data_IF_045910922430
#
_entry.id   IF_045910922430
#
_cell.length_a   1.000
_cell.length_b   1.000
_cell.length_c   1.000
_cell.angle_alpha   90.00
_cell.angle_beta   90.00
_cell.angle_gamma   90.00
#
_symmetry.space_group_name_H-M   'P 1'
#
loop_
_entity.id
_entity.type
_entity.pdbx_description
1 polymer ?
#
# COMPACT_ATOMS: atom_id res chain seq x y z
N UNK A 1 -6.91 -28.08 -1.34
CA UNK A 1 -6.62 -26.29 -0.73
C UNK A 1 -8.69 -25.84 -0.73
N UNK A 2 -8.96 -25.75 0.55
CA UNK A 2 -9.60 -25.04 0.94
C UNK A 2 -9.60 -23.35 0.53
N UNK A 3 -9.98 -23.04 -0.43
CA UNK A 3 -9.73 -21.31 -0.64
C UNK A 3 -10.74 -20.63 0.18
N UNK A 4 -10.15 -19.82 1.25
CA UNK A 4 -10.71 -19.23 2.16
C UNK A 4 -11.73 -18.16 1.50
N UNK A 5 -13.04 -17.97 2.20
CA UNK A 5 -13.61 -16.68 1.54
C UNK A 5 -13.72 -15.24 1.26
N UNK A 6 -12.21 -15.61 2.14
CA UNK A 6 -11.52 -13.65 2.12
C UNK A 6 -10.65 -13.55 0.78
N UNK A 7 -10.02 -14.73 0.28
CA UNK A 7 -9.64 -15.11 -0.88
C UNK A 7 -9.64 -14.17 -2.28
N UNK A 8 -11.39 -14.25 -2.55
CA UNK A 8 -11.74 -13.64 -4.03
C UNK A 8 -11.81 -12.28 -3.33
N UNK A 9 -12.19 -11.62 -2.21
CA UNK A 9 -11.72 -10.65 -2.22
C UNK A 9 -10.39 -10.07 -2.28
N UNK A 10 -9.73 -10.25 -1.56
CA UNK A 10 -7.99 -10.06 -1.46
C UNK A 10 -8.00 -10.14 -2.68
N UNK A 11 -8.11 -10.95 -3.40
CA UNK A 11 -7.18 -11.14 -5.18
C UNK A 11 -8.24 -9.25 -6.00
N UNK A 12 -9.19 -8.88 -5.68
CA UNK A 12 -10.32 -7.97 -6.33
C UNK A 12 -8.95 -6.60 -5.69
N UNK A 13 -8.97 -7.01 -4.36
CA UNK A 13 -8.63 -5.61 -3.64
C UNK A 13 -6.97 -5.20 -4.17
N UNK A 14 -6.22 -6.36 -4.42
CA UNK A 14 -4.78 -6.37 -5.15
C UNK A 14 -4.94 -5.80 -6.34
N UNK A 15 -6.03 -6.44 -7.42
CA UNK A 15 -6.28 -5.74 -8.80
C UNK A 15 -6.49 -4.81 -9.03
N UNK A 16 -7.37 -3.59 -8.16
CA UNK A 16 -7.21 -2.24 -7.94
C UNK A 16 -6.57 -1.55 -7.57
N UNK A 17 -5.89 -2.15 -6.41
CA UNK A 17 -5.12 -1.41 -5.78
C UNK A 17 -3.63 -1.16 -6.64
N UNK A 18 -3.06 -2.19 -7.25
CA UNK A 18 -1.97 -1.95 -7.64
C UNK A 18 -1.98 -1.27 -8.87
N UNK A 19 -3.15 -0.43 -9.22
CA UNK A 19 -3.24 0.50 -10.44
C UNK A 19 -2.90 1.67 -9.65
N UNK A 20 -2.50 2.19 -8.38
CA UNK A 20 -1.67 2.78 -7.78
C UNK A 20 -0.23 2.94 -8.01
N UNK A 21 0.66 3.59 -8.70
CA UNK A 21 1.76 3.36 -9.17
C UNK A 21 2.94 3.38 -7.41
N UNK A 22 3.54 2.45 -7.37
CA UNK A 22 4.40 2.02 -6.47
C UNK A 22 3.90 1.22 -4.96
N UNK A 23 2.59 0.88 -5.41
CA UNK A 23 1.85 0.06 -4.00
C UNK A 23 2.11 -1.29 -4.38
N UNK A 24 2.35 -1.96 -3.74
CA UNK A 24 2.64 -3.17 -3.14
C UNK A 24 2.01 -4.22 -2.53
N UNK A 25 1.10 -5.23 -2.67
CA UNK A 25 0.34 -5.59 -1.80
C UNK A 25 0.36 -7.77 -1.77
N UNK A 26 0.64 -7.89 -1.01
CA UNK A 26 0.86 -9.38 -0.58
C UNK A 26 -0.51 -9.79 -0.65
N UNK A 27 -1.22 -10.75 -1.37
CA UNK A 27 -2.48 -11.42 -0.92
C UNK A 27 -2.41 -12.76 0.01
N UNK A 28 -1.02 -13.20 -0.37
CA UNK A 28 -0.71 -14.35 1.04
C UNK A 28 -1.18 -13.92 2.41
N UNK A 29 0.13 -12.73 2.70
CA UNK A 29 -0.10 -12.12 3.87
C UNK A 29 -1.35 -11.51 4.02
N UNK A 30 -2.01 -10.75 3.63
CA UNK A 30 -3.53 -10.56 3.98
C UNK A 30 -4.07 -11.83 4.32
N UNK A 31 -3.98 -12.63 4.20
CA UNK A 31 -5.05 -13.70 4.61
C UNK A 31 -4.49 -14.27 5.84
N UNK A 32 -3.48 -14.26 6.12
CA UNK A 32 -2.89 -14.83 7.42
C UNK A 32 -2.72 -14.07 8.06
N UNK A 33 -2.56 -12.55 7.92
CA UNK A 33 -2.32 -11.40 9.09
C UNK A 33 -3.52 -10.75 9.11
N UNK A 34 -4.26 -10.28 10.30
CA UNK A 34 -5.39 -9.47 10.38
C UNK A 34 -4.94 -7.75 10.34
N UNK A 35 -3.85 -7.71 11.19
CA UNK A 35 -3.33 -6.49 11.00
C UNK A 35 -2.96 -5.54 9.90
N UNK A 36 -2.38 -6.22 9.46
CA UNK A 36 -2.08 -6.09 7.68
C UNK A 36 -3.03 -6.16 7.28
N UNK A 37 -4.00 -6.76 6.71
CA UNK A 37 -5.42 -6.52 6.41
C UNK A 37 -5.74 -5.91 6.89
N UNK A 38 -6.33 -5.39 7.77
CA UNK A 38 -6.23 -3.94 8.52
C UNK A 38 -6.07 -2.44 7.98
N UNK A 39 -4.46 -2.87 7.60
CA UNK A 39 -4.23 -1.57 7.06
C UNK A 39 -4.07 -1.58 5.58
N UNK A 40 -4.37 -2.72 5.16
CA UNK A 40 -4.79 -2.71 3.01
C UNK A 40 -6.18 -2.04 3.43
N UNK A 41 -7.05 -2.47 4.44
CA UNK A 41 -8.57 -2.12 4.18
C UNK A 41 -8.44 -0.60 4.66
N UNK A 42 -7.67 0.08 5.61
CA UNK A 42 -7.47 1.27 5.45
C UNK A 42 -7.31 1.85 4.36
N UNK A 43 -5.95 1.30 3.66
CA UNK A 43 -5.82 2.25 2.15
C UNK A 43 -6.48 1.94 1.24
N UNK A 44 -7.64 0.88 0.90
CA UNK A 44 -8.45 0.96 -0.10
C UNK A 44 -9.64 1.81 0.43
N UNK A 45 -10.25 1.80 1.57
CA UNK A 45 -11.03 3.23 1.97
C UNK A 45 -10.94 4.27 1.53
N UNK A 46 -9.36 4.91 0.98
CA UNK A 46 -8.99 6.14 0.78
C UNK A 46 -8.73 6.04 -0.83
N UNK A 47 -8.80 4.98 -1.68
CA UNK A 47 -8.39 4.60 -2.85
C UNK A 47 -9.99 5.64 -3.45
N UNK A 48 -10.94 4.42 -4.00
CA UNK A 48 -12.25 4.78 -4.45
C UNK A 48 -13.16 3.77 -3.93
N UNK A 49 -14.47 4.31 -4.33
CA UNK A 49 -15.35 4.04 -3.59
C UNK A 49 -15.96 2.18 -3.56
N UNK A 50 -15.42 1.95 -4.44
CA UNK A 50 -15.63 0.46 -5.24
C UNK A 50 -14.71 -0.73 -4.47
N UNK A 51 -13.21 -0.03 -3.89
CA UNK A 51 -12.38 -0.44 -3.09
C UNK A 51 -13.17 -0.28 -1.50
N UNK A 52 -13.43 0.83 -1.24
CA UNK A 52 -14.13 0.95 0.32
C UNK A 52 -15.54 0.12 0.26
N UNK A 53 -16.05 -0.63 -0.55
CA UNK A 53 -17.01 -1.30 -0.75
C UNK A 53 -16.29 -2.96 -0.36
N UNK A 54 -15.50 -3.05 -1.33
CA UNK A 54 -14.71 -4.52 -1.38
C UNK A 54 -14.15 -4.46 0.57
N UNK A 55 -13.14 -3.36 0.47
CA UNK A 55 -12.76 -3.26 2.05
C UNK A 55 -14.01 -3.81 3.18
N UNK A 56 -15.04 -2.98 3.13
CA UNK A 56 -15.77 -3.25 4.27
C UNK A 56 -16.67 -5.21 4.12
N UNK A 57 -16.92 -5.59 2.67
CA UNK A 57 -17.01 -7.45 2.77
C UNK A 57 -15.95 -8.27 3.27
N UNK A 58 -14.50 -7.56 2.82
CA UNK A 58 -13.59 -8.60 3.79
C UNK A 58 -13.61 -7.96 5.11
N UNK A 59 -13.96 -6.95 5.49
CA UNK A 59 -13.88 -6.56 7.23
C UNK A 59 -15.13 -7.43 8.02
N UNK A 60 -16.28 -7.98 6.72
CA UNK A 60 -17.36 -8.12 7.53
C UNK A 60 -16.88 -10.36 7.49
N UNK A 61 -16.35 -10.30 7.27
CA UNK A 61 -15.62 -11.66 7.06
C UNK A 61 -14.53 -12.20 8.10
N UNK A 62 -13.88 -11.06 8.08
CA UNK A 62 -12.94 -11.48 9.60
C UNK A 62 -13.69 -10.62 10.70
N UNK A 63 -14.55 -10.89 10.55
CA UNK A 63 -15.24 -10.28 12.36
C UNK A 63 -16.61 -11.64 12.25
N UNK A 64 -17.04 -12.33 11.15
CA UNK A 64 -17.95 -13.30 11.34
C UNK A 64 -16.85 -14.61 11.95
N UNK A 65 -15.51 -14.61 11.47
CA UNK A 65 -14.82 -15.55 13.01
C UNK A 65 -15.10 -16.17 13.72
N UNK A 66 -15.42 -17.82 14.08
CA UNK A 66 -16.11 -17.59 15.53
C UNK A 66 -14.75 -17.82 16.46
N UNK A 67 -15.19 -16.59 17.98
CA UNK A 67 -13.67 -16.50 18.42
C UNK A 67 -13.57 -15.27 18.89
N UNK A 68 -14.46 -14.04 18.32
CA UNK A 68 -14.10 -12.72 18.42
C UNK A 68 -15.00 -11.60 18.70
N UNK A 69 -15.58 -11.16 19.73
CA UNK A 69 -16.41 -10.27 20.04
C UNK A 69 -16.24 -9.11 19.97
N UNK A 70 -16.88 -8.67 18.94
CA UNK A 70 -16.50 -7.21 18.54
C UNK A 70 -16.56 -6.27 19.84
N UNK A 71 -15.10 -5.42 20.28
CA UNK A 71 -15.12 -4.41 20.82
C UNK A 71 -15.77 -2.97 20.22
N UNK A 72 -15.97 -2.00 20.90
CA UNK A 72 -16.54 -1.15 20.03
C UNK A 72 -15.69 -0.06 19.40
N UNK A 73 -15.58 0.24 18.44
CA UNK A 73 -14.95 0.98 17.81
C UNK A 73 -14.40 2.73 18.16
N UNK A 74 -13.56 3.05 18.71
CA UNK A 74 -13.25 4.52 18.93
C UNK A 74 -12.62 5.31 17.89
N UNK A 75 -12.71 6.74 17.63
CA UNK A 75 -12.77 7.41 16.95
C UNK A 75 -11.02 7.59 16.71
N UNK A 76 -10.79 7.08 15.91
CA UNK A 76 -9.33 7.38 14.98
C UNK A 76 -9.08 9.04 14.85
N UNK A 77 -8.64 9.60 15.75
CA UNK A 77 -7.99 11.14 15.76
C UNK A 77 -6.49 10.65 15.36
N UNK A 78 -6.21 11.79 13.88
CA UNK A 78 -4.89 11.50 13.99
C UNK A 78 -3.59 10.89 13.24
N UNK A 79 -3.04 10.75 11.69
CA UNK A 79 -2.08 10.21 11.61
C UNK A 79 -1.81 10.52 10.15
N UNK A 80 -1.49 11.79 9.86
CA UNK A 80 -0.96 12.22 8.75
C UNK A 80 0.83 12.08 8.35
N UNK A 81 0.88 10.54 7.16
CA UNK A 81 2.32 10.58 6.56
C UNK A 81 2.11 9.88 4.97
N UNK A 82 1.41 10.23 4.80
CA UNK A 82 1.75 9.55 3.09
C UNK A 82 1.76 11.33 2.19
N UNK A 83 2.57 11.96 2.50
CA UNK A 83 2.59 12.71 1.88
C UNK A 83 2.35 12.94 0.31
N UNK A 84 1.51 13.54 0.06
CA UNK A 84 1.11 14.00 -1.58
C UNK A 84 2.43 14.61 -2.33
N UNK A 85 3.25 13.56 -3.04
CA UNK A 85 4.49 14.03 -3.93
C UNK A 85 3.76 13.97 -5.30
N UNK A 86 3.04 15.70 -5.73
CA UNK A 86 2.42 15.95 -6.48
C UNK A 86 3.67 16.97 -7.10
N UNK A 87 4.11 17.06 -8.94
CA UNK A 87 4.59 17.50 -9.64
C UNK A 87 5.95 17.84 -9.79
N UNK A 88 6.66 17.10 -10.30
CA UNK A 88 8.29 17.51 -11.15
C UNK A 88 7.65 18.96 -11.99
N UNK A 89 8.43 20.16 -11.76
CA UNK A 89 8.32 20.94 -12.65
C UNK A 89 10.00 21.23 -12.91
N UNK A 90 10.11 20.92 -14.18
CA UNK A 90 11.62 21.35 -15.14
C UNK A 90 11.61 22.98 -14.88
N UNK A 91 13.19 23.25 -14.49
CA UNK A 91 13.48 24.38 -14.98
C UNK A 91 13.98 25.66 -14.29
N UNK A 92 16.19 25.27 -14.44
CA UNK A 92 16.71 26.60 -15.12
C UNK A 92 17.75 27.10 -13.89
N UNK A 93 18.74 27.30 -13.98
CA UNK A 93 20.22 28.33 -13.79
C UNK A 93 20.66 28.16 -12.30
N UNK A 94 22.19 27.98 -12.30
CA UNK A 94 23.18 28.23 -11.81
C UNK A 94 23.63 29.73 -11.38
N UNK A 95 24.41 30.23 -11.17
CA UNK A 95 25.65 29.56 -10.94
C UNK A 95 25.99 29.80 -9.58
N UNK A 96 27.34 29.13 -9.74
CA UNK A 96 28.86 29.30 -8.80
C UNK A 96 29.55 29.13 -7.93
N UNK A 97 30.32 28.07 -7.42
CA UNK A 97 31.64 28.25 -6.74
C UNK A 97 31.95 27.49 -5.58
N UNK A 98 32.39 26.53 -5.45
CA UNK A 98 34.00 26.24 -5.18
C UNK A 98 34.21 24.77 -5.04
N UNK A 99 35.29 23.83 -5.18
CA UNK A 99 35.61 23.15 -6.34
C UNK A 99 36.35 22.43 -4.89
N UNK A 100 35.90 21.18 -4.53
CA UNK A 100 36.69 20.11 -4.08
C UNK A 100 36.65 18.54 -4.14
N UNK A 101 37.42 18.06 -4.77
CA UNK A 101 37.04 16.18 -5.67
C UNK A 101 36.68 15.58 -4.22
N UNK A 102 35.63 14.76 -4.22
CA UNK A 102 35.97 13.74 -4.23
C UNK A 102 34.97 12.54 -4.72
N UNK A 103 35.24 11.75 -5.78
CA UNK A 103 34.90 10.75 -6.07
C UNK A 103 34.10 9.39 -5.61
N UNK A 104 33.09 8.69 -5.66
CA UNK A 104 33.29 7.44 -5.78
C UNK A 104 31.84 7.24 -6.86
N UNK A 105 32.50 6.23 -7.73
CA UNK A 105 31.83 5.57 -9.11
C UNK A 105 31.33 4.67 -8.91
N UNK A 106 30.49 4.70 -8.00
CA UNK A 106 29.56 3.23 -7.91
C UNK A 106 28.51 3.19 -8.78
N UNK A 107 29.14 1.93 -9.20
CA UNK A 107 28.35 1.49 -10.89
C UNK A 107 26.74 1.53 -10.83
N UNK A 108 26.49 1.83 -11.80
CA UNK A 108 24.98 2.10 -12.16
C UNK A 108 24.54 0.32 -12.44
N UNK A 109 24.28 -0.32 -11.36
CA UNK A 109 23.67 -1.44 -11.87
C UNK A 109 22.52 -2.29 -10.80
N UNK A 110 21.27 -2.31 -11.33
CA UNK A 110 19.75 -2.80 -10.68
C UNK A 110 19.06 -2.36 -11.58
N UNK A 111 18.32 -2.81 -12.44
CA UNK A 111 17.70 -3.88 -12.92
C UNK A 111 17.08 -3.75 -14.21
N UNK A 112 17.72 -4.98 -14.95
CA UNK A 112 17.77 -4.97 -16.28
C UNK A 112 17.77 -6.27 -16.78
N UNK A 113 18.07 -7.30 -16.08
CA UNK A 113 18.72 -8.68 -16.52
C UNK A 113 17.99 -9.72 -16.00
N UNK A 114 16.94 -10.24 -16.40
CA UNK A 114 16.06 -11.06 -16.18
C UNK A 114 15.35 -11.37 -17.62
N UNK A 115 15.93 -12.07 -18.31
CA UNK A 115 15.58 -13.00 -19.32
C UNK A 115 14.34 -12.08 -20.10
#
# INVERSE_FOLDING_TARGET
MVYDDKFPIAAQLFIRLKRSPGRVIDVTWMLENEMYALEVLRVARAADAESAELANRYEALLRTRPGKAAAPAAPAQGGAMFARTGAFVAGGAAPAASEEAVAPEVGRHYVGALR
#
